data_IF_251030388859
#
_entry.id   IF_251030388859
#
_cell.length_a   1.000
_cell.length_b   1.000
_cell.length_c   1.000
_cell.angle_alpha   90.00
_cell.angle_beta   90.00
_cell.angle_gamma   90.00
#
_symmetry.space_group_name_H-M   'P 1'
#
loop_
_entity.id
_entity.type
_entity.pdbx_description
1 polymer ?
#
# COMPACT_ATOMS: atom_id res chain seq x y z
N UNK A 1 24.36 -6.07 13.50
CA UNK A 1 24.71 -5.01 13.46
C UNK A 1 22.80 -4.66 13.20
N UNK A 2 22.05 -3.39 13.98
CA UNK A 2 21.32 -3.27 14.17
C UNK A 2 21.03 -1.83 12.45
N UNK A 3 20.64 -1.60 11.82
CA UNK A 3 20.84 -0.97 10.80
C UNK A 3 20.28 0.59 11.85
N UNK A 4 21.22 1.19 11.29
CA UNK A 4 20.93 2.98 12.08
C UNK A 4 19.58 3.04 11.12
N UNK A 5 18.56 4.14 11.61
CA UNK A 5 17.28 4.78 10.91
C UNK A 5 18.21 5.15 10.09
N UNK A 6 17.63 5.57 8.85
CA UNK A 6 17.70 6.62 7.82
C UNK A 6 16.38 7.84 8.70
N UNK A 7 17.63 9.05 8.87
CA UNK A 7 16.69 10.24 9.23
C UNK A 7 16.89 11.45 8.95
N UNK A 8 16.28 12.30 7.58
CA UNK A 8 16.24 13.02 7.37
C UNK A 8 15.40 14.85 8.07
N UNK A 9 15.63 15.91 7.45
CA UNK A 9 14.91 16.53 8.30
C UNK A 9 13.47 16.43 7.85
N UNK A 10 13.45 16.20 6.97
CA UNK A 10 11.72 15.62 5.79
C UNK A 10 11.46 14.27 6.28
N UNK A 11 12.28 13.33 6.66
CA UNK A 11 11.39 12.35 7.26
C UNK A 11 11.11 12.55 8.56
N UNK A 12 11.49 12.90 9.50
CA UNK A 12 10.95 13.55 10.89
C UNK A 12 10.06 14.64 10.67
N UNK A 13 10.20 15.34 9.85
CA UNK A 13 8.33 16.14 9.67
C UNK A 13 8.05 15.35 9.21
N UNK A 14 7.68 14.39 8.69
CA UNK A 14 6.29 13.61 8.18
C UNK A 14 5.89 12.87 9.55
N UNK A 15 7.21 12.28 9.77
CA UNK A 15 6.52 11.22 11.44
C UNK A 15 5.70 11.89 12.37
N UNK A 16 6.07 13.21 12.68
CA UNK A 16 5.78 14.26 13.37
C UNK A 16 4.77 14.72 13.48
N UNK A 17 4.20 15.05 12.03
CA UNK A 17 3.08 15.68 11.37
C UNK A 17 1.68 14.50 10.60
N UNK A 18 2.48 13.38 10.66
CA UNK A 18 1.22 12.14 10.46
C UNK A 18 -0.22 11.67 11.29
N UNK A 19 0.24 12.38 12.59
CA UNK A 19 -1.17 12.16 13.79
C UNK A 19 -1.82 13.52 13.29
N UNK A 20 -1.07 14.52 12.69
CA UNK A 20 -1.74 15.83 13.00
C UNK A 20 -2.99 15.94 11.33
N UNK A 21 -2.23 15.45 10.26
CA UNK A 21 -2.82 14.71 9.16
C UNK A 21 -4.19 13.98 9.31
N UNK A 22 -3.60 13.08 10.04
CA UNK A 22 -4.69 11.47 9.87
C UNK A 22 -6.09 12.49 10.88
N UNK A 23 -5.77 13.30 12.02
CA UNK A 23 -6.62 13.69 13.21
C UNK A 23 -7.55 14.63 11.83
N UNK A 24 -7.41 15.04 11.15
CA UNK A 24 -7.57 16.36 10.50
C UNK A 24 -8.45 15.72 9.43
N UNK A 25 -8.02 14.78 8.76
CA UNK A 25 -8.47 13.64 7.78
C UNK A 25 -9.99 13.03 8.67
N UNK A 26 -9.82 12.87 10.12
CA UNK A 26 -11.15 11.60 10.58
C UNK A 26 -12.02 12.95 10.78
N UNK A 27 -11.88 14.26 11.26
CA UNK A 27 -12.44 15.37 11.38
C UNK A 27 -13.02 15.88 9.99
N UNK A 28 -12.46 15.93 8.81
CA UNK A 28 -13.33 16.04 7.62
C UNK A 28 -13.93 15.24 7.21
N UNK A 29 -13.32 14.37 6.87
CA UNK A 29 -13.90 12.97 6.44
C UNK A 29 -15.23 12.06 7.19
N UNK A 30 -14.79 11.68 8.38
CA UNK A 30 -15.65 11.02 9.53
C UNK A 30 -15.80 9.46 9.42
N UNK A 31 -14.93 9.15 8.31
CA UNK A 31 -14.25 7.33 8.80
C UNK A 31 -13.63 7.19 9.80
N UNK A 32 -13.72 6.18 10.33
CA UNK A 32 -13.00 5.16 10.77
C UNK A 32 -11.71 4.82 10.20
N UNK A 33 -10.89 5.16 11.39
CA UNK A 33 -8.98 5.17 10.75
C UNK A 33 -8.42 4.78 12.12
N UNK A 34 -8.25 3.35 11.48
CA UNK A 34 -6.95 2.05 12.50
C UNK A 34 -5.38 2.44 12.28
N UNK A 35 -4.63 2.14 12.80
CA UNK A 35 -3.31 1.65 12.93
C UNK A 35 -3.08 1.00 11.82
N UNK A 36 -1.82 0.83 11.18
CA UNK A 36 -1.78 -0.01 9.83
C UNK A 36 -0.22 -1.03 10.28
N UNK A 37 0.13 -2.06 10.26
CA UNK A 37 1.69 -2.51 10.19
C UNK A 37 2.03 -2.83 9.08
N UNK A 38 2.88 -3.45 8.81
CA UNK A 38 3.36 -4.30 7.64
C UNK A 38 2.57 -5.24 7.09
N UNK A 39 1.87 -5.28 5.90
CA UNK A 39 0.97 -6.18 5.49
C UNK A 39 1.88 -6.76 4.22
N UNK A 40 1.50 -8.16 4.01
CA UNK A 40 2.30 -9.25 3.08
C UNK A 40 1.22 -9.52 2.11
N UNK A 41 1.32 -9.55 1.31
CA UNK A 41 0.29 -10.43 0.28
C UNK A 41 0.03 -11.48 0.22
N UNK A 42 -1.29 -12.26 0.68
CA UNK A 42 -1.55 -13.52 1.08
C UNK A 42 -1.23 -14.08 -0.48
N UNK A 43 -1.60 -13.69 -1.65
CA UNK A 43 -0.78 -14.65 -3.27
C UNK A 43 0.65 -14.19 -3.43
N UNK A 44 0.80 -13.45 -3.11
CA UNK A 44 2.19 -12.70 -3.41
C UNK A 44 3.12 -12.71 -2.42
N UNK A 45 3.39 -13.58 -0.87
CA UNK A 45 4.13 -13.55 -0.39
C UNK A 45 5.39 -12.78 -0.22
N UNK A 46 6.10 -12.75 -1.62
CA UNK A 46 6.97 -12.02 -1.54
C UNK A 46 7.07 -10.28 -1.85
N UNK A 47 5.67 -9.61 -2.03
CA UNK A 47 5.79 -8.56 -2.10
C UNK A 47 4.64 -8.29 -0.43
N UNK A 48 4.89 -6.71 -0.17
CA UNK A 48 4.28 -6.28 0.98
C UNK A 48 4.48 -4.62 1.01
N UNK A 49 3.70 -4.25 2.22
CA UNK A 49 3.53 -2.85 2.05
C UNK A 49 3.15 -2.11 3.55
N UNK A 50 3.52 -1.01 3.75
CA UNK A 50 2.89 -0.35 4.95
C UNK A 50 2.38 1.02 4.99
N UNK A 51 0.95 0.84 4.50
CA UNK A 51 0.21 2.10 4.45
C UNK A 51 0.24 2.53 6.16
N UNK A 52 0.09 4.16 5.77
CA UNK A 52 -0.52 5.03 7.22
C UNK A 52 -1.39 4.63 8.10
N UNK A 53 -2.29 3.73 6.98
CA UNK A 53 -3.57 3.85 7.84
C UNK A 53 -4.62 2.20 7.15
N UNK A 54 -5.43 1.98 8.01
CA UNK A 54 -6.58 1.04 7.48
C UNK A 54 -7.97 2.47 7.66
N UNK A 55 -9.32 1.99 6.87
CA UNK A 55 -9.97 3.11 6.44
C UNK A 55 -11.31 2.04 6.23
N UNK A 56 -12.00 1.93 7.60
CA UNK A 56 -13.14 1.32 7.69
C UNK A 56 -14.37 2.65 7.14
N UNK A 57 -15.07 1.81 6.30
CA UNK A 57 -16.47 3.08 5.58
C UNK A 57 -17.85 2.27 5.31
N UNK A 58 -18.34 1.87 5.55
CA UNK A 58 -19.69 1.48 5.59
C UNK A 58 -19.17 0.00 5.16
N UNK A 59 -18.68 -0.60 5.71
CA UNK A 59 -18.52 -2.32 5.46
C UNK A 59 -17.40 -2.58 4.26
N UNK A 60 -16.92 -1.39 4.09
CA UNK A 60 -15.72 -1.34 2.90
C UNK A 60 -14.33 -0.94 3.28
N UNK A 61 -13.31 -2.07 3.13
CA UNK A 61 -11.79 -1.56 3.85
C UNK A 61 -10.84 -0.96 2.84
N UNK A 62 -10.56 0.27 3.54
CA UNK A 62 -9.64 0.88 1.93
C UNK A 62 -8.64 0.92 3.10
N UNK A 63 -7.57 1.96 2.17
CA UNK A 63 -6.12 2.70 2.88
C UNK A 63 -6.00 3.97 2.78
N UNK A 64 -4.99 4.41 3.71
CA UNK A 64 -4.07 5.72 3.80
C UNK A 64 -3.08 5.67 3.37
N UNK A 65 -2.35 6.76 2.78
CA UNK A 65 -1.17 7.07 2.66
C UNK A 65 -0.98 8.47 2.71
N UNK A 66 -0.35 9.45 3.89
CA UNK A 66 -0.24 10.64 4.57
C UNK A 66 0.79 10.79 3.76
N UNK A 67 1.48 11.91 3.16
CA UNK A 67 2.50 12.97 2.76
C UNK A 67 2.42 14.20 3.40
N UNK A 68 3.02 14.80 4.19
CA UNK A 68 3.62 16.15 4.86
C UNK A 68 5.24 16.75 4.15
N UNK A 69 4.86 17.20 2.93
CA UNK A 69 5.56 17.74 2.06
C UNK A 69 6.51 19.32 2.66
N UNK A 70 7.78 18.67 3.22
CA UNK A 70 8.82 19.63 4.31
C UNK A 70 8.98 21.40 3.40
N UNK A 71 9.57 20.96 2.63
CA UNK A 71 9.77 22.03 1.45
C UNK A 71 8.05 23.24 1.68
N UNK A 72 7.19 22.08 1.17
CA UNK A 72 5.77 23.04 1.33
C UNK A 72 4.97 23.55 2.44
N UNK A 73 5.63 22.69 3.85
CA UNK A 73 4.47 22.92 4.89
C UNK A 73 4.09 24.07 5.21
N UNK A 74 4.32 25.25 4.68
CA UNK A 74 3.77 26.39 5.56
C UNK A 74 3.15 27.20 4.40
N UNK A 75 2.65 26.50 3.14
CA UNK A 75 2.53 26.88 1.86
C UNK A 75 0.66 26.41 1.80
N UNK A 76 -0.29 27.50 0.94
CA UNK A 76 -1.54 26.71 0.84
C UNK A 76 -0.51 25.24 -0.33
N UNK A 77 -1.55 24.72 -0.46
CA UNK A 77 -1.50 23.42 -1.05
C UNK A 77 -1.91 23.84 -2.69
N UNK A 78 -2.56 24.79 -3.10
CA UNK A 78 -3.12 25.24 -4.14
C UNK A 78 -1.87 26.53 -4.68
N UNK A 79 -1.11 26.99 -3.70
CA UNK A 79 0.31 27.56 -4.25
C UNK A 79 1.82 26.85 -4.78
N UNK A 80 1.35 25.61 -3.73
CA UNK A 80 2.34 24.87 -3.73
C UNK A 80 2.95 24.40 -4.94
N UNK A 81 1.49 24.01 -5.82
CA UNK A 81 1.17 23.17 -7.25
C UNK A 81 1.90 24.23 -8.17
N UNK A 82 2.04 24.99 -8.05
CA UNK A 82 2.79 25.82 -9.35
C UNK A 82 4.29 25.47 -9.16
N UNK A 83 5.15 24.70 -7.81
CA UNK A 83 6.10 24.29 -8.50
C UNK A 83 6.42 22.92 -8.69
N UNK A 84 6.94 22.77 -9.96
CA UNK A 84 7.46 21.87 -11.00
C UNK A 84 7.43 20.47 -10.03
N UNK A 85 8.33 20.28 -8.82
CA UNK A 85 8.65 19.53 -7.75
C UNK A 85 7.53 19.26 -6.62
N UNK A 86 6.28 19.43 -6.86
CA UNK A 86 5.04 19.16 -6.10
C UNK A 86 4.11 17.41 -6.55
N UNK A 87 3.98 16.80 -5.78
CA UNK A 87 3.19 15.84 -6.12
C UNK A 87 1.80 16.17 -6.54
N UNK A 88 1.06 17.19 -6.22
CA UNK A 88 -0.15 17.20 -7.04
C UNK A 88 0.06 18.28 -8.20
N UNK A 89 -1.16 18.34 -8.78
CA UNK A 89 -1.16 18.83 -9.96
C UNK A 89 -2.56 19.57 -9.98
N UNK A 90 -3.05 20.30 -11.13
CA UNK A 90 -4.37 21.06 -11.61
C UNK A 90 -5.16 20.38 -12.16
N UNK A 91 -6.69 19.67 -11.88
CA UNK A 91 -7.36 19.09 -12.89
C UNK A 91 -8.65 19.71 -12.94
N UNK A 92 -9.36 19.54 -14.08
CA UNK A 92 -10.60 20.14 -14.12
C UNK A 92 -11.64 20.03 -13.27
N UNK A 93 -11.05 18.87 -12.31
CA UNK A 93 -11.87 18.33 -10.92
C UNK A 93 -11.41 19.14 -9.78
N UNK A 94 -10.13 19.95 -9.50
CA UNK A 94 -9.37 20.56 -9.10
C UNK A 94 -7.82 19.92 -8.49
N UNK A 95 -7.06 20.18 -7.35
CA UNK A 95 -6.17 19.23 -7.11
C UNK A 95 -6.06 17.50 -7.69
N UNK A 96 -4.93 17.05 -8.26
CA UNK A 96 -5.04 15.43 -7.76
C UNK A 96 -4.23 15.26 -8.15
N UNK A 97 -3.05 14.16 -7.71
CA UNK A 97 -2.04 13.73 -7.82
C UNK A 97 -1.55 13.15 -9.10
N UNK A 98 -0.66 13.70 -9.59
CA UNK A 98 0.17 12.97 -11.06
C UNK A 98 0.66 11.87 -10.97
N UNK A 99 -0.43 11.26 -12.06
CA UNK A 99 -0.36 9.93 -12.23
C UNK A 99 1.06 9.37 -12.51
N UNK A 100 2.05 10.21 -13.01
CA UNK A 100 3.39 9.56 -13.48
C UNK A 100 4.39 9.84 -11.84
N UNK A 101 3.69 9.89 -10.73
CA UNK A 101 4.55 10.67 -9.60
C UNK A 101 4.95 9.19 -8.63
N UNK A 102 6.19 9.35 -7.98
CA UNK A 102 6.34 7.96 -7.52
C UNK A 102 5.13 7.27 -6.41
N UNK A 103 4.96 8.27 -5.93
CA UNK A 103 3.46 8.47 -4.50
C UNK A 103 2.15 8.11 -5.82
N UNK A 104 1.86 8.00 -6.37
CA UNK A 104 1.15 7.59 -7.15
C UNK A 104 1.21 5.80 -7.34
N UNK A 105 2.50 5.39 -7.71
CA UNK A 105 2.75 4.02 -7.72
C UNK A 105 3.16 3.40 -6.61
N UNK A 106 3.21 4.57 -5.67
CA UNK A 106 2.75 3.69 -4.08
C UNK A 106 1.75 3.31 -3.54
N UNK A 107 0.29 4.16 -4.55
CA UNK A 107 -0.51 3.77 -3.62
C UNK A 107 -1.40 2.89 -4.35
N UNK A 108 -1.05 2.54 -5.66
CA UNK A 108 -0.98 1.41 -6.47
C UNK A 108 -0.87 0.20 -5.85
N UNK A 109 0.50 0.64 -5.51
CA UNK A 109 1.93 -0.99 -4.90
C UNK A 109 0.34 -1.32 -3.80
N UNK A 110 0.22 -0.62 -3.05
CA UNK A 110 -0.19 -0.89 -1.46
C UNK A 110 -1.80 -1.29 -2.14
N UNK A 111 -2.50 -1.04 -3.02
CA UNK A 111 -3.47 -1.56 -3.30
C UNK A 111 -3.54 -2.78 -3.62
N UNK A 112 -2.68 -3.20 -4.45
CA UNK A 112 -2.03 -4.35 -5.16
C UNK A 112 -1.93 -5.03 -3.66
N UNK A 113 -0.47 -4.92 -2.58
CA UNK A 113 -0.50 -5.56 -1.99
C UNK A 113 -1.51 -6.19 -0.88
N UNK A 114 -2.51 -4.90 -0.41
CA UNK A 114 -3.64 -5.13 0.85
C UNK A 114 -5.40 -5.62 0.45
N UNK A 115 -5.06 -5.71 -1.13
CA UNK A 115 -6.47 -5.76 -1.72
C UNK A 115 -7.91 -5.01 -0.94
N UNK A 116 -6.97 -3.66 -0.74
CA UNK A 116 -8.31 -2.79 -0.44
C UNK A 116 -8.47 -2.26 -1.31
N UNK A 117 -10.26 -2.01 -1.34
CA UNK A 117 -10.93 -1.59 -2.41
C UNK A 117 -10.57 0.21 -2.57
N UNK A 118 -9.87 1.11 -2.16
CA UNK A 118 -9.67 2.14 -2.06
C UNK A 118 -8.43 2.51 -1.30
N UNK A 119 -7.29 3.72 -1.44
CA UNK A 119 -6.49 4.46 -0.83
C UNK A 119 -7.14 5.95 -0.85
N UNK A 120 -7.03 6.58 0.00
CA UNK A 120 -7.06 7.96 0.51
C UNK A 120 -6.25 8.57 0.64
N UNK A 121 -5.52 9.10 -0.43
CA UNK A 121 -4.13 9.67 -0.59
C UNK A 121 -4.29 11.13 0.23
N UNK A 122 -3.45 11.43 1.12
CA UNK A 122 -4.03 12.70 2.03
C UNK A 122 -2.30 13.68 1.59
N UNK A 123 -2.72 14.83 1.30
CA UNK A 123 -1.64 16.01 1.54
C UNK A 123 -1.94 16.81 2.51
N UNK A 124 -0.39 17.09 3.65
CA UNK A 124 -0.89 17.45 4.59
C UNK A 124 -0.26 19.02 4.42
N UNK A 125 -0.83 19.81 4.37
CA UNK A 125 0.55 21.65 5.20
C UNK A 125 -0.05 22.30 6.45
N UNK A 126 0.48 23.03 7.21
CA UNK A 126 0.33 23.25 7.99
C UNK A 126 -0.76 24.70 7.64
N UNK A 127 -1.37 24.87 6.41
CA UNK A 127 -2.42 25.96 6.12
C UNK A 127 -3.71 25.14 5.52
N UNK A 128 -3.67 24.01 5.29
CA UNK A 128 -4.72 23.27 4.07
C UNK A 128 -4.51 21.48 4.09
N UNK A 129 -5.36 20.84 3.60
CA UNK A 129 -5.29 19.08 3.58
C UNK A 129 -6.11 19.01 2.39
N UNK A 130 -5.38 18.49 1.49
CA UNK A 130 -5.80 17.85 0.46
C UNK A 130 -6.61 16.65 0.52
N UNK A 131 -7.04 15.74 0.02
CA UNK A 131 -7.75 14.12 0.12
C UNK A 131 -8.02 13.96 -0.93
N UNK A 132 -7.56 13.05 -1.76
CA UNK A 132 -8.10 12.17 -3.15
C UNK A 132 -7.97 11.03 -2.77
N UNK A 133 -9.19 10.26 -3.19
CA UNK A 133 -9.36 8.27 -3.07
C UNK A 133 -9.14 8.27 -4.61
N UNK A 134 -8.25 7.32 -4.45
CA UNK A 134 -7.50 6.01 -5.69
C UNK A 134 -8.03 5.15 -5.73
N UNK A 135 -8.77 4.93 -6.69
CA UNK A 135 -9.25 3.35 -7.23
C UNK A 135 -8.00 2.47 -7.65
N UNK A 136 -8.00 0.80 -6.96
CA UNK A 136 -7.95 0.45 -8.10
C UNK A 136 -7.93 0.60 -9.27
N UNK A 137 -6.99 0.47 -10.55
CA UNK A 137 -7.48 0.31 -11.90
C UNK A 137 -8.12 -0.49 -12.02
N UNK A 138 -8.90 -0.69 -13.02
CA UNK A 138 -9.82 -1.68 -13.47
C UNK A 138 -9.54 -2.45 -14.48
N UNK A 139 -8.26 -1.81 -15.16
CA UNK A 139 -7.78 -2.75 -15.80
C UNK A 139 -6.72 -3.72 -15.32
N UNK A 140 -7.68 -5.24 -15.05
CA UNK A 140 -7.21 -6.14 -13.59
C UNK A 140 -5.48 -7.15 -14.43
N UNK A 141 -4.73 -6.46 -15.53
CA UNK A 141 -3.41 -6.41 -15.98
C UNK A 141 -2.31 -5.47 -15.46
N UNK A 142 -2.46 -3.90 -15.07
CA UNK A 142 -1.09 -3.03 -14.58
C UNK A 142 -0.03 -3.78 -14.92
N UNK A 143 1.10 -3.06 -15.83
CA UNK A 143 2.36 -3.45 -15.58
C UNK A 143 2.80 -4.19 -14.33
N UNK A 144 2.28 -3.71 -13.20
CA UNK A 144 2.91 -3.95 -11.89
C UNK A 144 2.10 -5.49 -11.83
N UNK A 145 0.82 -5.90 -11.79
CA UNK A 145 0.27 -7.27 -11.93
C UNK A 145 0.74 -8.58 -13.15
N UNK A 146 1.92 -7.87 -13.92
CA UNK A 146 2.76 -8.57 -14.92
C UNK A 146 3.99 -8.66 -14.09
N UNK A 147 4.57 -7.78 -13.68
CA UNK A 147 5.88 -7.94 -13.02
C UNK A 147 5.70 -8.65 -11.79
N UNK A 148 4.52 -8.38 -11.12
CA UNK A 148 4.21 -9.63 -9.90
C UNK A 148 4.35 -11.26 -10.14
N UNK A 149 3.18 -11.07 -11.28
CA UNK A 149 3.30 -12.32 -12.02
C UNK A 149 4.45 -12.86 -12.54
N UNK A 150 5.45 -12.60 -13.04
CA UNK A 150 6.56 -13.08 -13.24
C UNK A 150 7.45 -13.54 -11.94
N UNK A 151 7.55 -12.52 -11.35
CA UNK A 151 8.73 -12.53 -10.23
C UNK A 151 7.28 -13.83 -9.77
N UNK A 152 6.47 -14.31 -9.19
CA UNK A 152 5.83 -15.10 -8.90
C UNK A 152 5.81 -17.00 -9.25
N UNK A 153 6.19 -16.69 -10.94
CA UNK A 153 6.56 -17.54 -11.34
C UNK A 153 8.15 -18.34 -11.62
N UNK A 154 8.95 -17.02 -11.08
CA UNK A 154 10.39 -17.52 -11.27
C UNK A 154 10.35 -17.91 -9.79
N UNK A 155 9.81 -17.47 -8.88
CA UNK A 155 9.89 -18.03 -7.21
C UNK A 155 9.73 -19.18 -7.23
N UNK A 156 7.96 -19.86 -7.54
CA UNK A 156 7.31 -21.16 -8.31
C UNK A 156 8.86 -21.78 -8.43
N UNK A 157 9.25 -21.76 -9.49
CA UNK A 157 10.26 -22.61 -10.23
C UNK A 157 11.59 -22.75 -9.27
N UNK A 158 12.25 -21.85 -8.68
CA UNK A 158 13.14 -22.05 -7.46
C UNK A 158 12.73 -23.13 -6.43
N UNK A 159 11.03 -22.81 -5.92
CA UNK A 159 11.21 -23.13 -5.32
C UNK A 159 10.48 -25.09 -5.43
N UNK A 160 10.18 -25.52 -7.20
CA UNK A 160 10.03 -26.55 -7.19
C UNK A 160 11.87 -26.90 -7.09
N UNK A 161 12.24 -26.20 -7.63
CA UNK A 161 13.87 -27.09 -7.82
C UNK A 161 14.35 -27.23 -6.35
N UNK A 162 14.02 -26.63 -5.49
CA UNK A 162 14.61 -26.80 -3.95
C UNK A 162 13.65 -27.83 -3.54
N UNK A 163 12.64 -28.20 -3.59
CA UNK A 163 11.64 -29.37 -2.90
C UNK A 163 12.18 -30.33 -3.46
N UNK A 164 13.22 -31.25 -4.57
CA UNK A 164 13.74 -32.06 -4.86
C UNK A 164 15.11 -32.51 -4.41
N UNK A 165 15.40 -31.51 -3.56
CA UNK A 165 17.06 -31.36 -3.20
C UNK A 165 17.14 -30.92 -1.92
N UNK A 166 15.92 -30.44 -0.91
CA UNK A 166 15.91 -30.11 0.17
C UNK A 166 14.78 -30.84 0.93
N UNK A 167 15.26 -31.73 2.26
CA UNK A 167 14.82 -32.72 2.61
C UNK A 167 13.24 -31.54 3.81
N UNK A 168 11.69 -32.04 3.13
CA UNK A 168 11.04 -31.14 3.41
C UNK A 168 10.65 -30.35 5.07
N UNK A 169 11.68 -31.30 5.92
CA UNK A 169 11.44 -31.07 7.62
C UNK A 169 12.24 -29.65 7.39
N UNK A 170 13.16 -29.40 6.66
CA UNK A 170 13.94 -28.20 7.01
C UNK A 170 13.30 -26.96 6.44
N UNK A 171 12.40 -26.91 5.31
CA UNK A 171 12.34 -25.66 4.69
C UNK A 171 10.86 -25.07 5.81
N UNK A 172 10.31 -26.45 6.43
CA UNK A 172 9.36 -25.92 7.53
C UNK A 172 9.64 -25.31 8.73
N UNK A 173 10.90 -25.71 9.09
CA UNK A 173 11.46 -25.02 10.32
C UNK A 173 12.21 -23.84 10.13
N UNK A 174 12.54 -23.52 8.97
CA UNK A 174 12.76 -21.92 8.61
C UNK A 174 11.58 -20.78 8.23
N UNK A 175 10.52 -21.62 8.32
CA UNK A 175 9.78 -20.35 7.67
C UNK A 175 8.05 -20.78 8.68
N UNK A 176 8.37 -19.41 10.08
CA UNK A 176 7.47 -19.46 11.05
C UNK A 176 6.12 -18.43 10.68
N UNK A 177 5.59 -18.34 9.56
CA UNK A 177 4.45 -17.46 9.37
C UNK A 177 3.10 -17.85 9.87
N UNK A 178 1.50 -17.37 9.17
CA UNK A 178 0.44 -18.01 8.93
C UNK A 178 0.20 -18.68 8.46
N UNK A 179 0.25 -20.31 8.73
CA UNK A 179 0.34 -21.23 7.71
C UNK A 179 -0.45 -22.31 7.29
N UNK A 180 -1.56 -21.79 7.33
CA UNK A 180 -2.38 -22.87 6.81
C UNK A 180 -3.40 -22.25 5.23
N UNK A 181 -3.71 -21.15 5.21
CA UNK A 181 -4.13 -20.54 3.70
C UNK A 181 -3.23 -20.48 2.89
N UNK A 182 -1.34 -20.60 2.93
CA UNK A 182 -0.96 -20.55 1.90
C UNK A 182 -0.43 -21.82 0.96
N UNK A 183 -0.71 -23.03 2.25
CA UNK A 183 -0.66 -24.41 2.19
C UNK A 183 -1.49 -24.73 1.44
N UNK A 184 -3.02 -24.47 1.37
CA UNK A 184 -4.39 -24.82 1.04
C UNK A 184 -3.93 -24.03 -0.33
N UNK A 185 -3.73 -22.98 -0.70
CA UNK A 185 -3.76 -22.44 -2.12
C UNK A 185 -2.63 -23.27 -2.97
N UNK A 186 -1.92 -24.28 -2.46
CA UNK A 186 -1.09 -24.99 -3.31
C UNK A 186 -1.15 -26.27 -3.19
N UNK A 187 -2.52 -26.31 -2.85
CA UNK A 187 -2.89 -28.04 -3.18
C UNK A 187 -4.41 -27.79 -4.07
N UNK A 188 -5.08 -26.45 -3.90
CA UNK A 188 -6.36 -25.88 -4.34
C UNK A 188 -6.44 -25.71 -6.27
N UNK A 189 -4.79 -25.87 -6.57
CA UNK A 189 -4.20 -25.75 -7.87
C UNK A 189 -4.79 -27.01 -9.00
N UNK A 190 -5.42 -27.58 -8.33
CA UNK A 190 -6.31 -29.07 -8.90
C UNK A 190 -7.63 -29.08 -9.21
N UNK A 191 -8.22 -28.37 -8.30
CA UNK A 191 -9.68 -28.31 -8.61
C UNK A 191 -10.29 -27.02 -8.56
N UNK A 192 -11.36 -26.71 -9.72
CA UNK A 192 -12.12 -25.85 -9.66
C UNK A 192 -12.95 -25.63 -8.41
N UNK A 193 -13.13 -24.40 -7.79
CA UNK A 193 -14.49 -24.07 -7.70
C UNK A 193 -14.52 -22.51 -7.01
N UNK A 194 -15.18 -21.69 -7.70
CA UNK A 194 -16.21 -20.42 -7.27
C UNK A 194 -15.70 -19.72 -5.89
N UNK A 195 -15.07 -18.55 -5.98
CA UNK A 195 -15.43 -16.97 -4.98
C UNK A 195 -16.54 -16.96 -4.71
N UNK A 196 -17.04 -17.35 -3.25
CA UNK A 196 -18.01 -16.40 -2.25
C UNK A 196 -17.32 -17.38 -0.90
N UNK A 197 -17.33 -15.40 -0.02
CA UNK A 197 -17.38 -15.96 1.04
C UNK A 197 -15.54 -15.72 2.12
N UNK A 198 -14.94 -14.75 2.07
CA UNK A 198 -14.91 -14.52 3.19
C UNK A 198 -14.66 -13.02 3.70
N UNK A 199 -15.19 -12.95 4.38
CA UNK A 199 -15.40 -11.77 5.35
C UNK A 199 -15.83 -11.34 6.64
N UNK A 200 -14.63 -11.32 7.34
CA UNK A 200 -14.87 -10.99 8.90
C UNK A 200 -13.21 -10.26 9.32
#
# INVERSE_FOLDING_TARGET
MKPKPFTSKTTSYGRNNEIKARNLYVQTAGHHVHDCGFVVNPRYPFIGATPDAKICENGVTGIMEIKCPFSQRDNLITDAMHGADFCLELSENGPRLKINHDYFIQAEGQLLVTGSQFCDFVVYTKKDIHIERIYPDKAGETPYDLAAKEKLRQYKDVMKYLKGKIPYDLAAAAYRGPHKEVMEYLQEDNTSLGLSDYCL
#
